data_IF_231295377620
#
_entry.id   IF_231295377620
#
_cell.length_a   1.000
_cell.length_b   1.000
_cell.length_c   1.000
_cell.angle_alpha   90.00
_cell.angle_beta   90.00
_cell.angle_gamma   90.00
#
_symmetry.space_group_name_H-M   'P 1'
#
loop_
_entity.id
_entity.type
_entity.pdbx_description
1 polymer ?
#
# COMPACT_ATOMS: atom_id res chain seq x y z
N UNK A 1 -13.31 8.99 -8.19
CA UNK A 1 -13.21 10.34 -7.99
C UNK A 1 -12.95 10.44 -6.64
N UNK A 2 -12.13 10.66 -5.65
CA UNK A 2 -11.64 10.81 -4.46
C UNK A 2 -12.21 12.03 -4.29
N UNK A 3 -13.70 12.33 -3.38
CA UNK A 3 -13.79 13.62 -3.24
C UNK A 3 -13.81 14.13 -1.69
N UNK A 4 -11.76 14.49 -1.23
CA UNK A 4 -11.82 14.90 -0.57
C UNK A 4 -10.63 15.69 -0.65
N UNK A 5 -10.32 17.06 0.02
CA UNK A 5 -9.17 17.81 -0.17
C UNK A 5 -7.99 17.11 -0.30
N UNK A 6 -7.10 17.50 -1.25
CA UNK A 6 -5.74 16.96 -1.04
C UNK A 6 -4.58 17.98 -0.81
N UNK A 7 -3.99 17.86 0.29
CA UNK A 7 -3.70 16.83 1.15
C UNK A 7 -4.68 16.95 2.48
N UNK A 8 -5.00 15.39 2.71
CA UNK A 8 -6.39 15.33 3.65
C UNK A 8 -5.29 14.66 5.48
N UNK A 9 -5.24 15.10 6.25
CA UNK A 9 -4.20 14.86 7.08
C UNK A 9 -5.25 13.23 8.03
N UNK A 10 -4.46 12.39 8.18
CA UNK A 10 -4.26 10.97 8.45
C UNK A 10 -5.49 10.64 9.06
N UNK A 11 -6.51 11.12 10.74
CA UNK A 11 -7.81 10.55 10.64
C UNK A 11 -8.62 10.98 9.79
N UNK A 12 -8.91 12.37 8.96
CA UNK A 12 -10.04 12.55 8.33
C UNK A 12 -9.79 11.23 6.92
N UNK A 13 -9.13 10.84 6.93
CA UNK A 13 -9.03 9.80 5.71
C UNK A 13 -9.79 8.68 5.62
N UNK A 14 -9.20 8.32 6.85
CA UNK A 14 -9.82 6.90 7.43
C UNK A 14 -11.56 6.91 7.47
N UNK A 15 -11.97 7.41 8.56
CA UNK A 15 -13.27 7.90 8.71
C UNK A 15 -14.29 8.49 7.94
N UNK A 16 -13.59 9.33 6.63
CA UNK A 16 -14.35 9.18 5.67
C UNK A 16 -14.24 8.38 4.53
N UNK A 17 -13.54 7.19 4.24
CA UNK A 17 -13.57 6.56 3.29
C UNK A 17 -14.39 5.06 3.95
N UNK A 18 -14.81 5.35 5.46
CA UNK A 18 -15.49 4.27 5.60
C UNK A 18 -17.26 4.75 6.04
N UNK A 19 -17.65 6.15 5.13
CA UNK A 19 -18.93 6.45 5.10
C UNK A 19 -20.31 5.28 4.62
N UNK A 20 -19.99 4.10 5.08
CA UNK A 20 -20.87 3.44 4.63
C UNK A 20 -22.00 2.66 5.68
N UNK A 21 -22.96 1.93 5.52
CA UNK A 21 -23.99 1.56 6.60
C UNK A 21 -23.21 0.60 7.10
N UNK A 22 -23.71 0.17 7.88
CA UNK A 22 -23.22 -0.95 9.54
C UNK A 22 -23.33 -2.58 8.81
N UNK A 23 -24.09 -2.91 7.79
CA UNK A 23 -24.60 -3.72 7.33
C UNK A 23 -23.62 -4.97 6.29
N UNK A 24 -22.31 -4.31 6.10
CA UNK A 24 -21.25 -4.92 4.87
C UNK A 24 -20.38 -5.01 5.23
N UNK A 25 -19.94 -4.81 6.47
CA UNK A 25 -18.48 -5.01 7.44
C UNK A 25 -18.46 -6.31 7.35
N UNK A 26 -18.98 -7.53 7.20
CA UNK A 26 -18.70 -8.88 7.39
C UNK A 26 -18.24 -9.45 6.26
N UNK A 27 -17.98 -8.65 5.05
CA UNK A 27 -17.48 -9.47 4.40
C UNK A 27 -16.46 -9.04 3.68
N UNK A 28 -15.73 -7.82 3.56
CA UNK A 28 -14.69 -6.93 3.32
C UNK A 28 -13.97 -6.37 4.17
N UNK A 29 -12.51 -7.28 4.88
CA UNK A 29 -11.30 -6.47 5.66
C UNK A 29 -10.50 -6.57 4.91
N UNK A 30 -10.33 -4.60 5.69
CA UNK A 30 -8.91 -4.62 4.74
C UNK A 30 -7.83 -4.58 5.54
N UNK A 31 -6.44 -4.66 4.64
CA UNK A 31 -5.46 -4.58 5.06
C UNK A 31 -4.74 -3.66 4.75
N UNK A 32 -2.91 -3.10 4.89
CA UNK A 32 -2.55 -2.32 4.68
C UNK A 32 -1.19 -2.81 4.67
N UNK A 33 -0.68 -2.43 3.51
CA UNK A 33 1.13 -2.21 3.32
C UNK A 33 1.82 -0.90 3.77
N UNK A 34 2.55 -1.08 5.02
CA UNK A 34 3.06 0.28 5.44
C UNK A 34 4.66 -0.01 4.91
N UNK A 35 4.80 0.75 3.86
CA UNK A 35 6.32 0.89 3.49
C UNK A 35 7.13 2.39 3.67
N UNK A 36 8.19 2.26 4.00
CA UNK A 36 9.11 3.04 3.66
C UNK A 36 9.40 3.73 2.14
N UNK A 37 9.05 5.43 2.57
CA UNK A 37 8.93 5.81 1.11
C UNK A 37 10.82 5.81 0.12
N UNK A 38 11.54 5.87 1.21
CA UNK A 38 13.03 5.46 0.53
C UNK A 38 13.56 4.48 -0.23
N UNK A 39 12.66 3.37 0.99
CA UNK A 39 13.06 2.25 -0.29
C UNK A 39 12.21 1.75 -0.61
N UNK A 40 10.79 2.20 -0.90
CA UNK A 40 10.13 2.09 -1.86
C UNK A 40 10.13 2.58 -3.25
N UNK A 41 10.74 3.20 -3.54
CA UNK A 41 11.44 4.14 -4.54
C UNK A 41 12.71 3.69 -4.88
N UNK A 42 13.68 2.64 -3.91
CA UNK A 42 15.07 1.94 -5.01
C UNK A 42 14.05 0.67 -5.08
N UNK A 43 13.38 -0.10 -4.74
CA UNK A 43 12.73 -0.93 -4.50
C UNK A 43 11.41 -1.16 -5.94
N UNK A 44 10.84 -0.38 -5.71
CA UNK A 44 9.69 -0.55 -6.78
C UNK A 44 9.73 -0.65 -8.21
N UNK A 45 9.06 -1.90 -8.75
CA UNK A 45 9.28 -2.03 -10.19
C UNK A 45 7.89 -2.42 -11.01
N UNK A 46 7.64 -1.75 -11.93
CA UNK A 46 6.52 -1.84 -12.99
C UNK A 46 6.71 -1.46 -13.99
N UNK A 47 6.92 -2.82 -15.12
CA UNK A 47 6.63 -2.88 -16.68
C UNK A 47 5.27 -2.52 -17.25
N UNK A 48 4.25 -2.40 -16.32
CA UNK A 48 2.90 -2.04 -17.30
C UNK A 48 2.56 -3.40 -17.20
N UNK A 49 2.78 -4.85 -17.45
CA UNK A 49 2.10 -5.21 -17.90
C UNK A 49 0.54 -5.92 -17.54
N UNK A 50 0.33 -6.17 -16.26
CA UNK A 50 -0.89 -5.99 -15.94
C UNK A 50 -2.37 -5.22 -15.90
N UNK A 51 -1.65 -3.48 -16.77
CA UNK A 51 -2.54 -2.96 -17.56
C UNK A 51 -2.68 -3.58 -19.17
N UNK A 52 -2.21 -4.95 -19.64
CA UNK A 52 -2.05 -4.76 -20.88
C UNK A 52 -3.39 -6.21 -20.73
N UNK A 53 -4.21 -6.20 -21.63
CA UNK A 53 -5.14 -7.32 -22.21
C UNK A 53 -4.41 -8.62 -22.74
N UNK A 54 -5.08 -9.68 -22.56
CA UNK A 54 -4.66 -11.08 -23.36
C UNK A 54 -4.50 -10.66 -24.99
N UNK A 55 -4.76 -9.73 -25.43
CA UNK A 55 -4.25 -9.36 -26.83
C UNK A 55 -3.17 -8.32 -26.98
N UNK A 56 -2.92 -7.79 -25.67
CA UNK A 56 -1.45 -6.90 -25.72
C UNK A 56 -1.96 -5.42 -25.52
N UNK A 57 -3.32 -5.27 -26.09
CA UNK A 57 -3.76 -3.86 -26.09
C UNK A 57 -3.96 -3.05 -24.55
N UNK A 58 -3.89 -1.86 -24.41
CA UNK A 58 -3.64 -1.05 -23.24
C UNK A 58 -4.98 -0.90 -22.31
N UNK A 59 -5.55 -1.42 -21.65
CA UNK A 59 -6.42 -1.47 -21.00
C UNK A 59 -6.96 0.16 -20.27
N UNK A 60 -5.93 1.05 -20.52
CA UNK A 60 -5.85 2.06 -20.03
C UNK A 60 -4.23 3.01 -20.64
N UNK A 61 -4.70 4.23 -21.13
CA UNK A 61 -3.40 5.09 -21.38
C UNK A 61 -2.33 4.77 -20.37
N UNK A 62 -1.30 4.88 -20.55
CA UNK A 62 -0.23 4.51 -19.80
C UNK A 62 0.06 5.83 -19.44
N UNK A 63 1.39 6.22 -18.29
CA UNK A 63 2.14 7.13 -18.13
C UNK A 63 3.10 7.90 -19.17
N UNK A 64 2.99 8.80 -19.57
CA UNK A 64 3.82 9.66 -20.50
C UNK A 64 5.31 9.18 -20.17
N UNK A 65 5.51 8.88 -19.17
CA UNK A 65 6.99 8.40 -18.95
C UNK A 65 7.16 6.85 -19.03
N UNK A 66 8.96 6.63 -18.87
CA UNK A 66 8.76 5.39 -18.69
C UNK A 66 8.40 4.42 -17.96
N UNK A 67 8.41 3.44 -18.11
CA UNK A 67 8.32 2.12 -16.98
C UNK A 67 8.71 2.39 -15.43
N UNK A 68 8.71 1.98 -14.48
CA UNK A 68 9.44 2.25 -13.02
C UNK A 68 10.29 0.83 -12.88
N UNK A 69 11.80 1.48 -12.68
CA UNK A 69 12.54 -0.16 -12.82
C UNK A 69 13.54 0.16 -11.61
N UNK A 70 13.43 -0.73 -11.12
CA UNK A 70 14.21 -0.64 -9.69
C UNK A 70 15.82 -0.49 -9.71
N UNK A 71 16.70 0.05 -8.41
CA UNK A 71 17.98 -0.03 -8.45
C UNK A 71 18.56 -1.31 -8.77
N UNK A 72 18.06 -2.28 -7.94
CA UNK A 72 18.98 -3.65 -8.55
C UNK A 72 18.55 -4.22 -9.94
N UNK A 73 17.77 -3.53 -10.84
CA UNK A 73 17.89 -4.00 -12.21
C UNK A 73 16.35 -4.41 -12.57
N UNK A 74 15.57 -4.82 -11.06
CA UNK A 74 13.65 -5.44 -11.57
C UNK A 74 12.95 -4.40 -12.32
N UNK A 75 12.42 -5.13 -13.06
CA UNK A 75 11.94 -4.78 -14.36
C UNK A 75 10.11 -4.91 -13.50
N UNK A 76 9.88 -5.85 -12.73
CA UNK A 76 8.17 -6.21 -12.34
C UNK A 76 8.47 -6.72 -11.03
N UNK A 77 8.21 -6.15 -10.02
CA UNK A 77 7.42 -6.93 -8.58
C UNK A 77 6.27 -6.09 -8.19
N UNK A 78 5.51 -5.45 -8.55
CA UNK A 78 4.05 -4.98 -8.26
C UNK A 78 3.36 -6.26 -7.37
N UNK A 79 3.44 -7.32 -8.26
CA UNK A 79 2.31 -8.51 -7.53
C UNK A 79 2.79 -8.17 -5.30
N UNK A 80 4.21 -8.40 -5.57
CA UNK A 80 4.75 -8.08 -4.43
C UNK A 80 3.76 -7.09 -3.48
N UNK A 81 3.47 -5.84 -4.06
CA UNK A 81 3.04 -4.85 -3.01
C UNK A 81 1.21 -4.91 -2.97
N UNK A 82 0.94 -5.69 -4.01
CA UNK A 82 -0.67 -5.92 -4.08
C UNK A 82 -1.20 -7.36 -3.17
N UNK A 83 -0.52 -8.19 -3.08
CA UNK A 83 -0.63 -9.46 -2.58
C UNK A 83 -0.62 -9.33 -1.10
N UNK A 84 -1.78 -9.64 -0.29
CA UNK A 84 -1.88 -9.30 1.21
C UNK A 84 -2.06 -11.24 1.64
N UNK A 85 -1.35 -11.49 2.65
CA UNK A 85 -1.53 -12.58 2.82
C UNK A 85 -1.59 -12.53 4.77
N UNK A 86 -3.21 -12.89 4.86
CA UNK A 86 -3.21 -12.40 6.51
C UNK A 86 -2.51 -13.01 7.66
N UNK A 87 -1.73 -14.02 6.87
CA UNK A 87 -0.39 -14.63 7.75
C UNK A 87 0.66 -13.67 7.97
N UNK A 88 0.88 -12.61 7.40
CA UNK A 88 1.94 -11.64 7.52
C UNK A 88 1.50 -10.32 7.95
N UNK A 89 0.75 -10.19 8.78
CA UNK A 89 -0.06 -9.28 9.56
C UNK A 89 0.58 -9.12 11.08
N UNK A 90 1.00 -8.56 11.32
CA UNK A 90 2.02 -7.86 12.28
C UNK A 90 1.30 -8.23 13.89
N UNK A 91 1.60 -9.25 14.27
CA UNK A 91 0.95 -9.72 15.91
C UNK A 91 0.34 -8.40 16.39
N UNK A 92 1.04 -7.50 16.97
CA UNK A 92 1.22 -6.54 17.92
C UNK A 92 2.08 -5.36 17.25
N UNK A 93 1.68 -3.53 17.23
CA UNK A 93 2.47 -2.48 16.81
C UNK A 93 3.50 -2.17 17.61
N UNK A 94 4.53 -2.11 17.70
CA UNK A 94 5.28 -1.72 18.24
C UNK A 94 7.10 -0.88 17.46
N UNK A 95 7.55 -0.44 18.65
CA UNK A 95 8.94 -0.34 17.78
C UNK A 95 9.79 -1.16 17.34
N UNK A 96 9.59 -2.53 16.76
CA UNK A 96 9.64 -3.54 15.97
C UNK A 96 9.34 -3.26 14.77
N UNK A 97 7.62 -2.83 14.79
CA UNK A 97 7.20 -2.21 13.59
C UNK A 97 7.34 -1.09 13.09
N UNK A 98 8.45 -0.07 13.69
CA UNK A 98 8.86 0.82 13.10
C UNK A 98 10.26 0.44 12.15
N UNK A 99 11.04 -0.39 13.29
CA UNK A 99 12.38 -0.89 12.73
C UNK A 99 12.48 -1.92 11.38
N UNK A 100 10.79 -2.73 11.69
CA UNK A 100 10.58 -3.48 10.02
C UNK A 100 10.37 -2.93 8.69
N UNK A 101 9.61 -1.89 8.95
CA UNK A 101 8.97 -0.50 7.78
C UNK A 101 10.40 0.24 7.60
N UNK A 102 11.46 0.21 8.49
CA UNK A 102 12.64 1.08 7.85
C UNK A 102 13.55 -0.02 7.02
N UNK A 103 13.24 -0.89 7.20
CA UNK A 103 14.81 -2.11 7.16
C UNK A 103 14.29 -3.39 6.15
N UNK A 104 12.74 -3.29 5.64
CA UNK A 104 12.36 -4.53 5.10
C UNK A 104 11.92 -4.02 3.77
N UNK A 105 12.03 -4.55 2.32
CA UNK A 105 11.52 -4.03 1.47
C UNK A 105 10.57 -3.82 0.96
N UNK A 106 9.34 -4.72 1.73
CA UNK A 106 7.67 -4.79 1.44
C UNK A 106 7.80 -3.68 2.62
N UNK A 107 7.83 -3.70 4.04
CA UNK A 107 7.93 -3.05 5.30
C UNK A 107 6.92 -4.07 5.62
N UNK A 108 5.91 -3.42 6.48
CA UNK A 108 4.34 -4.64 7.25
C UNK A 108 3.46 -4.27 6.87
N UNK A 109 2.30 -5.52 7.43
CA UNK A 109 1.42 -5.63 6.44
C UNK A 109 0.48 -4.92 8.17
N UNK A 110 -0.30 -4.22 8.45
CA UNK A 110 -1.25 -3.86 9.47
C UNK A 110 -2.76 -4.30 9.24
N UNK A 111 -3.70 -4.69 9.98
CA UNK A 111 -5.10 -4.05 9.78
C UNK A 111 -5.58 -2.79 10.35
N UNK A 112 -6.69 -2.45 9.96
CA UNK A 112 -7.39 -1.07 10.40
C UNK A 112 -6.85 -0.29 11.50
N UNK A 113 -7.43 -1.57 12.92
CA UNK A 113 -7.14 -0.55 14.35
C UNK A 113 -5.59 -0.74 14.13
N UNK A 114 -4.88 -1.36 13.91
CA UNK A 114 -2.90 -1.81 13.82
C UNK A 114 -2.44 -0.37 12.75
N UNK A 115 -3.27 0.16 12.21
CA UNK A 115 -3.24 0.97 11.05
C UNK A 115 -2.77 2.36 11.79
N UNK A 116 -3.85 3.24 12.27
CA UNK A 116 -4.20 4.19 13.41
C UNK A 116 -3.39 3.78 14.59
N UNK A 117 -2.82 2.64 15.47
CA UNK A 117 -1.69 2.67 16.44
C UNK A 117 -0.53 2.86 15.80
N UNK A 118 -0.28 2.37 14.75
CA UNK A 118 1.42 2.44 13.86
C UNK A 118 2.01 3.59 13.83
N UNK A 119 0.50 5.19 13.37
CA UNK A 119 0.59 6.31 12.80
C UNK A 119 0.89 6.78 13.79
N UNK A 120 0.44 6.50 15.70
CA UNK A 120 0.31 7.08 16.23
C UNK A 120 2.08 7.06 17.50
N UNK A 121 2.45 6.23 17.08
CA UNK A 121 4.05 5.64 17.59
C UNK A 121 4.97 6.63 16.45
N UNK A 122 4.87 6.80 15.11
CA UNK A 122 5.75 7.88 14.35
C UNK A 122 6.00 9.14 14.74
N UNK A 123 5.22 9.86 16.05
CA UNK A 123 4.99 11.26 16.45
C UNK A 123 6.95 11.79 17.14
N UNK A 124 7.31 10.89 16.44
CA UNK A 124 8.55 10.65 17.36
C UNK A 124 9.72 11.38 16.08
#
# INVERSE_FOLDING_TARGET
MTIVQFPLWHQEAIHRADGYSMDYHFICIRFFWVVHAPIFVRFFASDRRHMKDSLGNWTAKPPAYGPIVAEDETVHNLNEYMEIIAADVVSNVGSDSIIAVRSHKLGIVVNETQLEEFFSLDDL
#
